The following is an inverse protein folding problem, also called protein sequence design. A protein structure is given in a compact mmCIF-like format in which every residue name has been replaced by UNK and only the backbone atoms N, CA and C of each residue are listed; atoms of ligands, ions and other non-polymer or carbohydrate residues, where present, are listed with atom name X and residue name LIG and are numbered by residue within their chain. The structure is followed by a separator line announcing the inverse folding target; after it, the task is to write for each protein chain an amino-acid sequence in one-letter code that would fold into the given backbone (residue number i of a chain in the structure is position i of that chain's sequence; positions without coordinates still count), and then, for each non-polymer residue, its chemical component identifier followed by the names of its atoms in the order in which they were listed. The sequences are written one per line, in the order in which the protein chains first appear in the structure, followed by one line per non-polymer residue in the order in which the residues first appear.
data_IF_638642265310
#
_entry.id   IF_638642265310
#
_cell.length_a   1.000
_cell.length_b   1.000
_cell.length_c   1.000
_cell.angle_alpha   90.00
_cell.angle_beta   90.00
_cell.angle_gamma   90.00
#
_symmetry.space_group_name_H-M   'P 1'
#
loop_
_entity.id
_entity.type
_entity.pdbx_description
1 polymer ?
#
# COMPACT_ATOMS: atom_id res chain seq x y z
N UNK A 1 6.81 -32.66 27.47
CA UNK A 1 7.70 -31.76 27.38
C UNK A 1 8.62 -32.91 26.08
N UNK A 2 9.14 -31.84 25.15
CA UNK A 2 9.43 -32.76 24.13
C UNK A 2 10.95 -32.52 24.03
N UNK A 3 11.85 -32.64 24.78
CA UNK A 3 13.31 -33.01 24.47
C UNK A 3 13.88 -32.23 23.94
N UNK A 4 13.84 -30.79 23.50
CA UNK A 4 14.13 -29.77 22.97
C UNK A 4 14.33 -30.40 21.10
N UNK A 5 13.05 -31.64 20.71
CA UNK A 5 13.37 -31.66 19.16
C UNK A 5 12.16 -31.73 18.37
N UNK A 6 11.74 -30.74 17.60
CA UNK A 6 11.31 -30.09 16.62
C UNK A 6 10.38 -30.97 15.99
N UNK A 7 8.87 -31.10 16.65
CA UNK A 7 7.99 -31.88 15.79
C UNK A 7 7.81 -30.99 14.24
N UNK A 8 7.01 -31.99 13.63
CA UNK A 8 6.94 -31.80 12.49
C UNK A 8 5.78 -30.84 12.27
N UNK A 9 4.86 -30.71 13.23
CA UNK A 9 4.04 -29.34 13.50
C UNK A 9 4.98 -27.28 13.60
N UNK A 10 6.33 -27.82 14.06
CA UNK A 10 7.06 -26.94 14.43
C UNK A 10 7.79 -25.82 13.47
N UNK A 11 7.49 -27.50 12.10
CA UNK A 11 8.48 -27.03 10.83
C UNK A 11 7.89 -26.36 9.83
N UNK A 12 6.11 -26.51 9.82
CA UNK A 12 5.21 -25.90 8.94
C UNK A 12 4.38 -24.68 9.32
N UNK A 13 4.36 -23.80 8.61
CA UNK A 13 3.73 -22.46 8.49
C UNK A 13 2.63 -22.47 7.67
N UNK A 14 1.41 -22.50 7.82
CA UNK A 14 0.18 -23.09 7.50
C UNK A 14 -0.36 -21.82 6.68
N UNK A 15 0.18 -20.66 7.30
CA UNK A 15 -0.19 -19.21 7.19
C UNK A 15 -1.68 -19.24 6.50
N UNK A 16 -2.53 -19.24 7.19
CA UNK A 16 -3.86 -19.92 7.12
C UNK A 16 -4.59 -18.45 6.55
N UNK A 17 -5.66 -18.12 6.45
CA UNK A 17 -6.76 -16.83 6.52
C UNK A 17 -6.69 -15.96 7.68
N UNK A 18 -6.59 -17.31 9.17
CA UNK A 18 -6.90 -17.07 10.48
C UNK A 18 -5.70 -15.95 10.82
N UNK A 19 -4.80 -16.71 10.49
CA UNK A 19 -3.19 -16.67 11.34
C UNK A 19 -2.99 -14.84 10.27
N UNK A 20 -3.66 -15.00 8.33
CA UNK A 20 -3.14 -13.45 7.82
C UNK A 20 -4.35 -12.36 8.81
N UNK A 21 -5.70 -12.84 9.30
CA UNK A 21 -6.20 -11.53 9.79
C UNK A 21 -5.66 -11.01 11.21
N UNK A 22 -5.15 -12.07 12.08
CA UNK A 22 -4.29 -11.94 13.48
C UNK A 22 -3.03 -11.03 13.26
N UNK A 23 -2.32 -10.99 11.91
CA UNK A 23 -2.24 -9.61 11.36
C UNK A 23 -2.02 -8.42 10.77
N UNK A 24 -2.92 -8.68 10.40
CA UNK A 24 -3.82 -7.20 10.28
C UNK A 24 -3.70 -5.74 11.51
N UNK A 25 -4.06 -6.34 12.66
CA UNK A 25 -3.81 -5.36 13.72
C UNK A 25 -2.49 -4.50 14.02
N UNK A 26 -1.60 -5.91 14.22
CA UNK A 26 -0.19 -5.59 14.53
C UNK A 26 0.19 -4.22 13.68
N UNK A 27 0.01 -5.01 12.35
CA UNK A 27 0.95 -4.25 10.70
C UNK A 27 -0.01 -2.67 10.97
N UNK A 28 -1.60 -2.36 11.18
CA UNK A 28 -2.19 -1.59 11.33
C UNK A 28 -1.64 -0.40 12.43
N UNK A 29 -1.09 -0.85 13.96
CA UNK A 29 -0.61 0.03 14.90
C UNK A 29 1.41 -0.16 14.28
N UNK A 30 1.44 -0.94 13.44
CA UNK A 30 3.04 -0.28 12.83
C UNK A 30 2.96 0.91 11.73
N UNK A 31 2.09 1.07 10.99
CA UNK A 31 1.43 1.69 10.10
C UNK A 31 0.94 2.91 11.30
N UNK A 32 0.16 2.91 11.92
CA UNK A 32 -0.21 4.10 12.74
C UNK A 32 0.83 5.64 12.80
N UNK A 33 2.20 5.13 12.92
CA UNK A 33 3.36 6.75 13.15
C UNK A 33 3.27 7.02 11.47
N UNK A 34 3.66 5.92 9.97
CA UNK A 34 3.43 6.95 8.93
C UNK A 34 2.27 7.05 8.50
N UNK A 35 1.63 6.68 8.77
CA UNK A 35 -0.45 7.26 8.67
C UNK A 35 0.04 8.59 9.38
N UNK A 36 0.06 8.97 10.34
CA UNK A 36 -0.03 10.10 11.50
C UNK A 36 1.05 11.19 10.33
N UNK A 37 2.22 10.48 10.02
CA UNK A 37 3.10 11.55 9.44
C UNK A 37 2.97 12.02 8.32
N UNK A 38 2.69 10.82 7.36
CA UNK A 38 2.35 11.31 6.04
C UNK A 38 0.72 12.16 5.46
N UNK A 39 0.04 11.52 6.50
CA UNK A 39 -1.55 11.71 6.34
C UNK A 39 -1.36 13.60 7.01
N UNK A 40 -0.95 13.96 7.77
CA UNK A 40 -0.45 15.01 8.17
C UNK A 40 0.24 15.92 7.32
N UNK A 41 1.31 15.53 6.75
CA UNK A 41 2.18 16.21 5.61
C UNK A 41 1.04 16.66 4.66
N UNK A 42 0.45 15.37 4.22
CA UNK A 42 -0.58 15.66 3.14
C UNK A 42 -1.62 16.20 3.31
N UNK A 43 -2.09 16.31 4.24
CA UNK A 43 -3.18 17.42 4.65
C UNK A 43 -2.81 19.00 4.46
N UNK A 44 -1.57 19.15 4.76
CA UNK A 44 -0.96 20.57 5.52
C UNK A 44 -0.72 21.04 4.45
N UNK A 45 0.31 20.06 3.42
CA UNK A 45 0.50 20.48 1.83
C UNK A 45 -0.57 20.82 1.18
N UNK A 46 -1.74 20.10 1.20
CA UNK A 46 -3.16 20.42 -0.05
C UNK A 46 -3.95 21.31 0.79
N UNK A 47 -3.72 21.81 1.72
CA UNK A 47 -4.97 22.70 2.36
C UNK A 47 -3.97 23.72 1.98
N UNK A 48 -2.41 24.29 2.51
CA UNK A 48 -1.67 25.62 1.69
C UNK A 48 -1.79 25.84 0.38
N UNK A 49 -1.98 24.65 -0.77
CA UNK A 49 -1.84 24.83 -2.00
C UNK A 49 -3.34 25.13 -2.64
N UNK A 50 -4.31 24.48 -1.78
CA UNK A 50 -5.54 24.07 -2.51
C UNK A 50 -7.13 24.90 -1.81
N UNK A 51 -7.49 23.79 -1.46
CA UNK A 51 -8.76 23.60 -0.27
C UNK A 51 -8.79 22.92 0.78
N UNK A 52 -9.27 23.14 2.10
CA UNK A 52 -9.10 21.70 2.84
C UNK A 52 -10.51 20.82 2.38
N UNK A 53 -11.16 20.90 1.88
CA UNK A 53 -12.06 19.38 1.32
C UNK A 53 -10.84 18.44 -0.04
N UNK A 54 -10.08 19.34 -0.58
CA UNK A 54 -9.32 18.98 -1.64
C UNK A 54 -8.11 17.57 -1.01
N UNK A 55 -7.32 18.54 0.31
CA UNK A 55 -6.66 17.90 1.46
C UNK A 55 -7.32 16.75 2.02
N UNK A 56 -9.08 17.15 2.29
CA UNK A 56 -9.49 15.88 3.29
C UNK A 56 -9.70 14.38 1.91
N UNK A 57 -10.24 14.97 0.76
CA UNK A 57 -10.33 13.98 0.02
C UNK A 57 -8.88 13.26 -0.40
N UNK A 58 -7.73 13.72 -0.65
CA UNK A 58 -6.59 13.41 -0.60
C UNK A 58 -6.10 12.42 1.00
N UNK A 59 -6.27 12.87 1.56
CA UNK A 59 -5.95 11.89 3.12
C UNK A 59 -6.96 10.83 3.05
N UNK A 60 -8.61 11.18 3.01
CA UNK A 60 -8.89 9.74 2.95
C UNK A 60 -8.78 8.70 1.84
N UNK A 61 -8.14 9.07 0.53
CA UNK A 61 -7.48 8.66 -0.45
C UNK A 61 -6.03 7.45 -0.36
N UNK A 62 -5.28 8.26 0.52
CA UNK A 62 -4.23 7.99 1.17
C UNK A 62 -4.64 6.99 1.99
N UNK A 63 -5.11 7.10 2.83
CA UNK A 63 -5.63 6.05 3.96
C UNK A 63 -6.37 5.37 3.63
N UNK A 64 -7.47 5.17 3.19
CA UNK A 64 -7.86 4.27 2.40
C UNK A 64 -6.31 3.05 1.36
N UNK A 65 -5.75 3.73 0.93
CA UNK A 65 -4.72 3.41 -0.16
C UNK A 65 -3.52 2.52 0.90
N UNK A 66 -3.60 2.56 2.11
CA UNK A 66 -2.56 2.40 3.54
C UNK A 66 -4.16 0.87 3.87
N UNK A 67 -5.01 1.29 4.07
CA UNK A 67 -5.73 0.16 4.74
C UNK A 67 -6.30 -1.00 3.31
N UNK A 68 -5.92 -0.84 2.11
CA UNK A 68 -6.15 -1.71 1.06
C UNK A 68 -4.66 -2.66 0.79
N UNK A 69 -3.63 -1.84 1.50
CA UNK A 69 -2.44 -2.48 1.42
C UNK A 69 -2.24 -3.51 2.65
N UNK A 70 -2.73 -3.05 3.41
CA UNK A 70 -2.57 -3.60 5.11
C UNK A 70 -3.44 -4.76 5.26
N UNK A 71 -5.12 -4.73 5.01
CA UNK A 71 -6.17 -5.75 4.70
C UNK A 71 -6.20 -6.62 3.79
N UNK A 72 -6.79 -5.88 2.82
CA UNK A 72 -6.63 -6.55 1.31
C UNK A 72 -5.57 -7.42 0.70
N UNK A 73 -4.36 -6.74 0.73
CA UNK A 73 -3.48 -7.14 0.49
C UNK A 73 -3.14 -8.69 1.00
N UNK A 74 -2.97 -8.84 2.31
CA UNK A 74 -2.73 -10.37 2.92
C UNK A 74 -4.18 -11.03 2.49
N UNK A 75 -5.51 -10.78 2.75
CA UNK A 75 -6.53 -11.48 2.27
C UNK A 75 -6.21 -11.97 0.80
N UNK A 76 -6.38 -11.12 -0.01
CA UNK A 76 -6.16 -11.65 -1.49
C UNK A 76 -4.89 -12.33 -2.05
N UNK A 77 -3.96 -12.30 -1.56
CA UNK A 77 -2.43 -12.84 -1.41
C UNK A 77 -2.74 -14.33 -2.29
N UNK A 78 -3.87 -14.84 -2.23
CA UNK A 78 -3.57 -16.18 -2.63
C UNK A 78 -4.53 -16.11 -4.07
N UNK A 79 -4.92 -15.43 -4.64
CA UNK A 79 -6.02 -15.04 -5.84
C UNK A 79 -5.23 -13.73 -6.32
N UNK A 80 -4.37 -13.54 -5.93
CA UNK A 80 -3.65 -12.41 -6.92
C UNK A 80 -2.89 -12.74 -7.49
N UNK A 81 -2.81 -12.27 -9.00
CA UNK A 81 -1.78 -12.94 -9.79
C UNK A 81 -0.36 -12.20 -9.97
N UNK A 82 0.41 -13.53 -9.75
CA UNK A 82 2.21 -13.03 -9.90
C UNK A 82 2.93 -13.42 -8.21
N UNK A 83 3.81 -13.53 -8.08
CA UNK A 83 5.24 -13.84 -7.34
C UNK A 83 5.42 -12.74 -6.34
N UNK A 84 5.34 -11.71 -6.96
CA UNK A 84 5.83 -10.61 -5.98
C UNK A 84 4.71 -10.04 -5.13
N UNK A 85 4.64 -9.73 -3.79
CA UNK A 85 4.08 -9.04 -2.80
C UNK A 85 4.06 -7.79 -3.43
N UNK A 86 4.87 -6.75 -3.82
CA UNK A 86 4.78 -5.59 -4.06
C UNK A 86 3.87 -5.07 -5.60
N UNK A 87 4.00 -6.33 -6.67
CA UNK A 87 2.85 -6.28 -7.63
C UNK A 87 1.34 -6.68 -6.81
N UNK A 88 1.37 -7.51 -6.49
CA UNK A 88 -0.18 -7.86 -5.66
C UNK A 88 -0.34 -6.57 -5.23
N UNK A 89 0.22 -5.97 -4.07
CA UNK A 89 -0.11 -4.55 -3.25
C UNK A 89 -0.21 -3.42 -4.42
N UNK A 90 -0.03 -3.54 -5.61
CA UNK A 90 0.07 -2.89 -6.71
C UNK A 90 -1.52 -2.73 -7.19
N UNK A 91 -1.60 -4.09 -7.55
CA UNK A 91 -3.01 -4.43 -8.59
C UNK A 91 -4.39 -4.33 -7.52
N UNK A 92 -4.13 -4.57 -5.98
CA UNK A 92 -5.50 -3.95 -5.16
C UNK A 92 -4.88 -2.73 -4.66
N UNK A 93 -3.64 -1.68 -5.27
CA UNK A 93 -4.02 -0.15 -4.88
C UNK A 93 -4.40 0.38 -6.12
N UNK A 94 -4.39 -0.26 -7.48
CA UNK A 94 -5.13 0.11 -8.87
C UNK A 94 -6.77 0.13 -8.63
N UNK A 95 -6.82 -1.65 -8.08
CA UNK A 95 -8.49 -1.67 -8.07
C UNK A 95 -9.17 -0.51 -6.78
N UNK A 96 -8.68 0.14 -5.70
CA UNK A 96 -8.76 0.55 -4.82
C UNK A 96 -8.76 1.93 -5.25
N UNK A 97 -7.80 2.76 -6.37
CA UNK A 97 -7.50 4.26 -7.06
C UNK A 97 -8.49 3.99 -7.86
N UNK A 98 -9.34 3.17 -8.48
CA UNK A 98 -9.79 2.88 -9.61
C UNK A 98 -11.50 3.55 -8.82
N UNK A 99 -11.95 2.40 -8.23
CA UNK A 99 -13.13 2.91 -7.13
C UNK A 99 -13.36 4.02 -6.36
N UNK A 100 -12.54 4.75 -6.23
CA UNK A 100 -12.34 5.74 -5.15
C UNK A 100 -12.31 6.86 -6.33
N UNK A 101 -11.62 6.46 -7.46
CA UNK A 101 -11.76 7.96 -8.56
C UNK A 101 -13.09 7.84 -8.86
N UNK A 102 -14.24 6.67 -9.05
CA UNK A 102 -15.25 7.15 -9.92
C UNK A 102 -16.36 7.28 -8.35
N UNK A 103 -16.02 7.11 -6.87
CA UNK A 103 -16.89 7.72 -5.94
C UNK A 103 -16.29 9.30 -6.05
N UNK A 104 -15.50 9.28 -6.02
CA UNK A 104 -14.99 10.92 -5.74
C UNK A 104 -15.43 11.83 -6.92
N UNK A 105 -16.00 11.48 -7.97
CA UNK A 105 -16.22 12.14 -9.16
C UNK A 105 -15.07 12.16 -10.17
N UNK A 106 -13.75 11.22 -10.00
CA UNK A 106 -12.99 11.82 -10.54
C UNK A 106 -12.49 12.55 -11.96
N UNK A 107 -13.71 12.01 -13.14
CA UNK A 107 -14.28 12.67 -13.84
C UNK A 107 -14.33 14.18 -14.34
N UNK A 108 -14.21 14.78 -13.26
CA UNK A 108 -13.50 16.49 -13.41
C UNK A 108 -12.51 16.79 -12.88
N UNK A 109 -11.48 15.67 -12.29
CA UNK A 109 -10.33 15.72 -11.80
C UNK A 109 -9.39 16.55 -13.23
N UNK A 110 -7.98 17.31 -13.44
CA UNK A 110 -7.31 17.49 -14.12
C UNK A 110 -6.50 15.98 -14.67
N UNK A 111 -6.13 15.73 -15.94
CA UNK A 111 -5.83 14.90 -16.05
C UNK A 111 -4.10 14.97 -15.44
N UNK A 112 -3.44 15.53 -15.06
CA UNK A 112 -2.71 15.66 -14.27
C UNK A 112 -2.56 15.04 -12.80
N UNK A 113 -3.74 15.44 -12.69
CA UNK A 113 -4.10 15.19 -10.81
C UNK A 113 -4.46 13.92 -10.93
N UNK A 114 -5.78 13.41 -11.92
CA UNK A 114 -5.89 11.73 -11.75
C UNK A 114 -4.77 10.87 -12.09
N UNK A 115 -3.38 11.16 -13.36
CA UNK A 115 -2.37 10.64 -13.13
C UNK A 115 -1.63 10.45 -11.99
N UNK A 116 -1.39 11.18 -11.50
CA UNK A 116 -0.61 11.55 -10.02
C UNK A 116 -0.95 9.96 -9.09
N UNK A 117 -2.62 10.60 -9.05
CA UNK A 117 -3.44 9.64 -7.90
C UNK A 117 -3.13 7.89 -8.35
N UNK A 118 -3.16 7.40 -9.98
CA UNK A 118 -2.84 6.40 -10.18
C UNK A 118 -1.55 6.11 -10.14
N UNK A 119 -0.63 6.82 -9.46
CA UNK A 119 0.77 6.53 -9.77
C UNK A 119 1.03 6.17 -8.37
N UNK A 120 0.58 7.13 -7.52
CA UNK A 120 0.90 7.15 -5.93
C UNK A 120 0.33 6.26 -5.53
N UNK A 121 -0.81 6.33 -5.43
CA UNK A 121 -1.98 5.06 -4.54
C UNK A 121 -1.91 4.14 -4.38
N UNK A 122 -1.22 3.18 -5.68
CA UNK A 122 -1.23 1.75 -6.05
C UNK A 122 0.55 1.59 -5.28
N UNK A 123 1.45 2.83 -5.32
CA UNK A 123 2.50 2.48 -5.08
C UNK A 123 2.88 2.12 -3.45
N UNK A 124 1.10 3.16 -2.62
CA UNK A 124 1.08 3.24 -1.07
C UNK A 124 1.17 1.83 -0.88
N UNK A 125 0.16 1.49 -1.68
CA UNK A 125 -0.61 0.18 -1.11
C UNK A 125 0.36 -1.03 -1.70
N UNK A 126 1.05 -0.69 -2.16
CA UNK A 126 1.99 -1.63 -2.86
C UNK A 126 3.14 -1.85 -1.60
N UNK A 127 3.75 -0.73 -0.87
CA UNK A 127 4.73 -0.46 -0.23
C UNK A 127 4.18 -1.54 1.47
N UNK A 128 2.93 -1.01 1.49
CA UNK A 128 2.16 -2.00 2.98
C UNK A 128 1.72 -3.28 2.75
N UNK A 129 1.50 -3.49 1.36
CA UNK A 129 1.66 -5.12 1.20
C UNK A 129 3.20 -6.14 1.30
N UNK A 130 4.23 -5.08 1.15
CA UNK A 130 5.88 -5.61 0.62
C UNK A 130 5.83 -6.04 2.34
N UNK A 131 5.36 -5.35 3.12
CA UNK A 131 5.74 -5.88 4.42
C UNK A 131 5.53 -6.81 5.18
N UNK A 132 4.28 -7.47 4.99
CA UNK A 132 4.11 -8.47 5.11
C UNK A 132 5.09 -10.02 4.33
N UNK A 133 5.83 -9.43 3.69
CA UNK A 133 7.10 -10.58 3.21
C UNK A 133 8.16 -11.25 4.53
N UNK A 134 8.04 -10.30 5.52
CA UNK A 134 8.46 -10.74 6.98
C UNK A 134 7.75 -11.70 8.32
N UNK A 135 6.42 -11.68 7.36
CA UNK A 135 5.57 -12.84 8.13
C UNK A 135 4.72 -13.86 7.46
N UNK A 136 5.29 -14.03 6.21
CA UNK A 136 4.48 -15.07 5.25
C UNK A 136 5.81 -15.98 4.91
N UNK A 137 4.93 -17.40 5.19
CA UNK A 137 6.10 -18.09 4.10
C UNK A 137 6.26 -18.17 2.67
N UNK A 138 5.30 -17.19 1.82
CA UNK A 138 5.60 -16.97 0.47
C UNK A 138 6.96 -16.55 -0.18
N UNK A 139 7.77 -16.47 0.35
CA UNK A 139 8.99 -15.56 -0.03
C UNK A 139 10.39 -15.78 0.78
N UNK A 140 11.20 -16.48 0.28
CA UNK A 140 12.56 -16.64 0.56
C UNK A 140 13.58 -15.05 1.12
N UNK A 141 14.03 -15.13 2.21
CA UNK A 141 15.05 -14.17 2.43
C UNK A 141 15.96 -13.49 1.09
N UNK A 142 16.69 -14.75 0.15
CA UNK A 142 16.93 -13.32 -1.13
C UNK A 142 15.77 -13.49 -2.03
N UNK A 143 14.82 -13.86 -1.99
CA UNK A 143 13.37 -13.14 -2.61
C UNK A 143 13.26 -12.41 -2.54
N UNK A 144 12.73 -11.86 -1.07
CA UNK A 144 12.26 -10.53 -0.78
C UNK A 144 13.37 -9.42 -0.90
N UNK A 145 14.81 -9.97 -0.91
CA UNK A 145 16.16 -8.80 -1.05
C UNK A 145 15.96 -8.59 -2.60
N UNK A 146 15.61 -9.20 -3.40
CA UNK A 146 15.46 -8.84 -4.84
C UNK A 146 14.10 -8.12 -4.90
N UNK A 147 13.26 -8.68 -4.50
CA UNK A 147 12.13 -7.74 -4.58
C UNK A 147 12.28 -6.37 -4.21
N UNK A 148 12.46 -5.93 -2.94
CA UNK A 148 13.31 -4.69 -2.53
C UNK A 148 13.83 -3.98 -3.09
N UNK A 149 14.48 -4.43 -3.86
CA UNK A 149 15.90 -3.93 -4.92
C UNK A 149 15.07 -3.48 -5.68
N UNK A 150 13.78 -3.66 -6.32
CA UNK A 150 13.19 -3.65 -8.10
C UNK A 150 12.19 -2.71 -7.58
N UNK A 151 11.59 -2.99 -5.96
CA UNK A 151 10.27 -2.24 -5.59
C UNK A 151 10.40 -1.06 -5.15
N UNK A 152 11.30 -1.19 -4.39
CA UNK A 152 11.45 0.16 -3.73
C UNK A 152 11.54 1.45 -4.45
N UNK A 153 12.55 1.39 -5.41
CA UNK A 153 13.05 2.89 -6.30
C UNK A 153 11.97 2.65 -7.07
N UNK A 154 11.05 1.79 -7.85
CA UNK A 154 9.70 2.05 -8.56
C UNK A 154 8.81 2.99 -7.78
N UNK A 155 8.27 2.53 -6.58
CA UNK A 155 7.54 3.24 -5.84
C UNK A 155 7.89 4.76 -5.58
N UNK A 156 8.98 4.39 -4.87
CA UNK A 156 9.67 6.29 -4.37
C UNK A 156 9.48 6.61 -5.79
N UNK A 157 10.33 6.14 -7.29
CA UNK A 157 10.12 6.98 -8.30
C UNK A 157 8.54 7.44 -8.65
N UNK A 158 7.29 6.72 -8.61
CA UNK A 158 6.19 6.65 -9.04
C UNK A 158 5.58 7.60 -7.64
N UNK A 159 6.07 7.98 -6.48
CA UNK A 159 5.56 8.83 -6.18
C UNK A 159 5.88 10.47 -6.00
N UNK A 160 6.95 10.25 -6.46
CA UNK A 160 8.05 11.71 -6.51
C UNK A 160 7.66 12.12 -8.06
N UNK A 161 7.37 11.32 -9.04
CA UNK A 161 6.80 11.42 -10.65
C UNK A 161 5.31 11.84 -10.08
N UNK A 162 4.52 11.18 -8.92
CA UNK A 162 2.97 11.43 -8.86
C UNK A 162 3.17 13.19 -8.16
N UNK A 163 4.15 13.24 -6.81
CA UNK A 163 4.21 14.90 -6.38
C UNK A 163 4.45 15.66 -7.46
N UNK A 164 5.45 15.47 -8.44
CA UNK A 164 5.30 16.54 -9.69
C UNK A 164 4.26 16.69 -10.70
N UNK A 165 3.57 15.47 -10.65
CA UNK A 165 2.29 15.93 -11.69
C UNK A 165 0.79 16.35 -11.10
N UNK A 166 1.05 16.12 -9.68
CA UNK A 166 -0.50 17.00 -8.67
C UNK A 166 0.16 18.10 -8.76
N UNK A 167 1.62 18.93 -8.79
CA UNK A 167 1.82 20.00 -8.71
C UNK A 167 1.59 20.75 -9.86
N UNK A 168 2.16 20.25 -11.17
CA UNK A 168 1.72 20.53 -12.32
C UNK A 168 0.80 20.70 -12.98
N UNK A 169 -0.36 20.00 -12.36
CA UNK A 169 -1.82 19.74 -12.70
C UNK A 169 -2.53 21.15 -11.79
N UNK A 170 -1.99 21.71 -11.22
CA UNK A 170 -2.45 23.11 -10.51
C UNK A 170 -2.46 24.40 -11.17
N UNK A 171 -1.65 24.57 -11.43
CA UNK A 171 -0.72 25.19 -12.51
C UNK A 171 -1.50 24.80 -14.27
N UNK A 172 -2.15 23.99 -14.72
CA UNK A 172 -2.64 23.45 -15.87
C UNK A 172 -4.12 24.07 -15.85
#
# INVERSE_FOLDING_TARGET
DNKMVTTAAMRRLSFTLYERLVLIPVELVLALKSIAVIGAATLLLISVLGSLQAALLAFLAYLGAVLSGIELGPLLLPWLPGRSYAVKGGVVGLLYSLVFYWLAGGSGWNIAVAVSFFLALPAVSSFYTLNFTGCSPYTSRSGVKKEMRAALPAMGGAILIGVILLLAGRFL
#
